data_IF_916849465655
#
_entry.id   IF_916849465655
#
_cell.length_a   1.000
_cell.length_b   1.000
_cell.length_c   1.000
_cell.angle_alpha   90.00
_cell.angle_beta   90.00
_cell.angle_gamma   90.00
#
_symmetry.space_group_name_H-M   'P 1'
#
loop_
_entity.id
_entity.type
_entity.pdbx_description
1 polymer ?
#
# COMPACT_ATOMS: atom_id res chain seq x y z
N UNK A 1 -22.54 7.27 -15.39
CA UNK A 1 -21.11 6.38 -14.94
C UNK A 1 -20.47 6.33 -14.05
N UNK A 2 -21.52 5.61 -13.05
CA UNK A 2 -20.49 5.76 -11.99
C UNK A 2 -19.55 4.32 -11.72
N UNK A 3 -18.32 4.74 -11.29
CA UNK A 3 -16.88 4.03 -11.59
C UNK A 3 -15.57 4.50 -10.90
N UNK A 4 -15.83 5.41 -9.86
CA UNK A 4 -14.47 5.91 -9.44
C UNK A 4 -14.87 6.02 -8.18
N UNK A 5 -15.51 5.29 -7.13
CA UNK A 5 -15.05 5.09 -5.51
C UNK A 5 -13.50 5.60 -5.70
N UNK A 6 -13.20 6.67 -5.54
CA UNK A 6 -11.94 6.51 -4.80
C UNK A 6 -11.65 5.86 -3.35
N UNK A 7 -11.43 4.47 -3.31
CA UNK A 7 -11.40 3.87 -1.63
C UNK A 7 -10.68 4.68 -1.09
N UNK A 8 -11.68 5.60 -0.08
CA UNK A 8 -11.55 6.51 0.68
C UNK A 8 -10.26 5.77 1.98
N UNK A 9 -8.78 5.81 2.18
CA UNK A 9 -8.16 5.61 3.23
C UNK A 9 -8.78 4.32 3.64
N UNK A 10 -8.92 3.27 3.60
CA UNK A 10 -9.11 1.82 3.68
C UNK A 10 -8.40 2.12 5.36
N UNK A 11 -8.63 2.53 6.27
CA UNK A 11 -7.88 3.19 7.81
C UNK A 11 -6.71 2.25 8.28
N UNK A 12 -5.74 2.25 8.12
CA UNK A 12 -4.49 1.37 8.14
C UNK A 12 -4.36 1.28 9.42
N UNK A 13 -5.26 0.02 10.01
CA UNK A 13 -5.17 -0.44 11.31
C UNK A 13 -4.75 -2.24 11.65
N UNK A 14 -4.44 -1.78 12.59
CA UNK A 14 -3.86 -3.34 13.20
C UNK A 14 -5.47 -4.89 13.14
N UNK A 15 -4.77 -5.84 11.96
CA UNK A 15 -6.17 -6.76 12.05
C UNK A 15 -6.15 -7.60 13.11
N UNK A 16 -5.08 -7.67 14.25
CA UNK A 16 -5.53 -8.02 15.76
C UNK A 16 -6.27 -7.26 16.75
N UNK A 17 -6.02 -6.33 16.85
CA UNK A 17 -6.09 -5.34 18.08
C UNK A 17 -7.61 -3.90 17.49
N UNK A 18 -7.32 -3.66 16.21
CA UNK A 18 -8.18 -2.67 15.51
C UNK A 18 -7.01 -1.14 15.68
N UNK A 19 -6.00 -1.35 16.50
CA UNK A 19 -5.08 0.20 16.96
C UNK A 19 -4.93 0.76 15.60
N UNK A 20 -5.04 2.14 15.37
CA UNK A 20 -4.51 2.71 14.26
C UNK A 20 -3.41 2.65 14.15
N UNK A 21 -2.64 2.46 12.65
CA UNK A 21 -0.99 2.10 12.63
C UNK A 21 -0.56 3.34 12.21
N UNK A 22 0.29 3.56 12.10
CA UNK A 22 1.30 5.13 11.37
C UNK A 22 1.88 4.29 10.01
N UNK A 23 1.79 5.36 9.14
CA UNK A 23 2.05 5.01 7.73
C UNK A 23 3.14 5.21 7.37
N UNK A 24 3.78 6.23 8.48
CA UNK A 24 5.38 6.42 8.53
C UNK A 24 6.22 5.36 8.98
N UNK A 25 5.91 4.96 10.05
CA UNK A 25 6.31 3.93 10.71
C UNK A 25 6.61 2.22 9.72
N UNK A 26 6.56 2.26 8.76
CA UNK A 26 6.36 1.18 7.80
C UNK A 26 7.89 0.59 7.89
N UNK A 27 8.02 -0.48 8.06
CA UNK A 27 8.80 -1.38 8.48
C UNK A 27 9.64 -1.83 7.21
N UNK A 28 8.83 -2.34 6.33
CA UNK A 28 9.36 -3.08 4.85
C UNK A 28 8.50 -2.72 4.19
N UNK A 29 9.10 -2.92 2.57
CA UNK A 29 8.23 -2.51 1.56
C UNK A 29 8.53 -3.44 0.30
N UNK A 30 7.96 -4.27 -0.02
CA UNK A 30 7.85 -5.13 -1.50
C UNK A 30 7.47 -5.45 -2.20
N UNK A 31 8.03 -5.29 -3.88
CA UNK A 31 7.27 -5.08 -4.74
C UNK A 31 7.09 -6.74 -5.26
N UNK A 32 6.31 -6.58 -5.45
CA UNK A 32 5.33 -8.41 -6.37
C UNK A 32 4.76 -8.28 -7.38
N UNK A 33 4.71 -9.26 -8.00
CA UNK A 33 3.85 -9.16 -9.72
C UNK A 33 2.51 -8.01 -9.28
N UNK A 34 1.84 -8.72 -8.36
CA UNK A 34 0.36 -8.25 -7.65
C UNK A 34 0.46 -7.04 -7.18
N UNK A 35 1.65 -5.80 -6.84
CA UNK A 35 1.35 -4.24 -6.62
C UNK A 35 3.02 -4.61 -5.25
N UNK A 36 2.33 -3.91 -4.77
CA UNK A 36 3.31 -3.04 -3.48
C UNK A 36 2.49 -3.83 -2.43
N UNK A 37 3.67 -4.42 -1.21
CA UNK A 37 2.89 -5.48 0.06
C UNK A 37 3.99 -3.90 1.42
N UNK A 38 3.22 -3.54 1.88
CA UNK A 38 3.88 -2.37 2.99
C UNK A 38 3.57 -3.77 4.41
N UNK A 39 4.62 -3.65 4.97
CA UNK A 39 4.68 -4.51 6.95
C UNK A 39 4.83 -3.42 7.86
N UNK A 40 3.90 -3.68 8.73
CA UNK A 40 3.65 -2.56 10.27
C UNK A 40 3.73 -3.42 10.77
N UNK A 41 4.22 -3.11 11.81
CA UNK A 41 4.68 -3.66 13.23
C UNK A 41 3.38 -2.72 14.60
N UNK A 42 2.56 -3.05 15.14
CA UNK A 42 1.68 -2.91 16.09
C UNK A 42 2.57 -3.18 17.68
N UNK A 43 2.39 -2.20 18.38
CA UNK A 43 2.71 -2.54 19.84
C UNK A 43 2.19 -3.83 20.61
N UNK A 44 0.82 -3.98 19.89
CA UNK A 44 0.54 -5.78 20.25
C UNK A 44 1.16 -6.94 19.62
N UNK A 45 2.31 -6.32 19.22
CA UNK A 45 3.08 -7.69 18.45
C UNK A 45 3.02 -8.70 17.41
N UNK A 46 1.44 -7.82 16.88
CA UNK A 46 0.90 -8.23 15.35
C UNK A 46 1.37 -7.73 14.17
N UNK A 47 2.29 -8.12 13.41
CA UNK A 47 2.58 -7.55 12.17
C UNK A 47 1.40 -7.70 10.86
N UNK A 48 0.89 -6.16 10.47
CA UNK A 48 -0.02 -6.06 9.50
C UNK A 48 0.12 -5.70 8.22
N UNK A 49 -0.07 -6.87 7.05
CA UNK A 49 0.46 -6.26 5.98
C UNK A 49 -0.34 -5.61 4.83
N UNK A 50 -0.58 -4.66 4.34
CA UNK A 50 -1.49 -4.14 3.14
C UNK A 50 -0.92 -3.95 2.06
N UNK A 51 -1.45 -4.42 0.98
CA UNK A 51 -1.28 -4.42 -0.50
C UNK A 51 -2.01 -2.93 -0.40
N UNK A 52 -0.79 -2.44 -1.59
CA UNK A 52 -1.57 -0.80 -2.54
C UNK A 52 -0.96 -1.81 -3.92
N UNK A 53 -2.38 -0.96 -4.72
CA UNK A 53 -1.39 -1.11 -6.89
C UNK A 53 -0.06 -0.35 -6.88
N UNK A 54 0.85 -1.38 -7.15
CA UNK A 54 1.95 -0.27 -8.08
C UNK A 54 1.08 0.61 -9.13
N UNK A 55 2.45 1.83 -8.66
CA UNK A 55 1.29 2.88 -9.66
C UNK A 55 2.21 2.33 -11.17
N UNK A 56 1.12 1.58 -12.10
CA UNK A 56 1.75 1.74 -13.41
C UNK A 56 2.78 2.92 -13.65
N UNK A 57 3.89 2.43 -14.41
CA UNK A 57 4.61 3.56 -14.84
C UNK A 57 3.58 4.47 -16.09
N UNK A 58 2.93 6.03 -16.20
CA UNK A 58 2.69 6.02 -16.47
C UNK A 58 2.87 6.12 -17.79
N UNK A 59 1.47 5.21 -18.61
CA UNK A 59 1.77 5.30 -20.23
C UNK A 59 2.06 5.85 -20.85
N UNK A 60 2.90 6.29 -20.98
CA UNK A 60 3.38 8.01 -21.91
C UNK A 60 5.27 8.36 -21.71
N UNK A 61 6.45 7.22 -21.16
CA UNK A 61 7.71 8.03 -21.35
C UNK A 61 8.60 6.85 -21.65
N UNK A 62 8.00 6.49 -23.22
CA UNK A 62 9.48 5.56 -23.66
C UNK A 62 10.28 6.63 -24.01
N UNK A 63 11.43 6.88 -23.33
CA UNK A 63 12.72 7.61 -24.01
C UNK A 63 12.74 7.75 -25.54
N UNK A 64 12.74 8.75 -26.07
CA UNK A 64 12.79 8.79 -28.19
C UNK A 64 14.40 8.61 -27.24
N UNK A 65 14.68 7.21 -28.12
CA UNK A 65 16.48 7.20 -28.30
C UNK A 65 16.65 7.66 -29.99
N UNK A 66 17.76 8.88 -29.94
CA UNK A 66 18.05 9.48 -30.97
C UNK A 66 19.54 8.27 -31.26
#
# INVERSE_FOLDING_TARGET
MLGQTMLADLALTCTRCGAPLDSSDRKLSMRTPDGLRHAYECDCEAITITVSADPEPARGTLPRRE
#
